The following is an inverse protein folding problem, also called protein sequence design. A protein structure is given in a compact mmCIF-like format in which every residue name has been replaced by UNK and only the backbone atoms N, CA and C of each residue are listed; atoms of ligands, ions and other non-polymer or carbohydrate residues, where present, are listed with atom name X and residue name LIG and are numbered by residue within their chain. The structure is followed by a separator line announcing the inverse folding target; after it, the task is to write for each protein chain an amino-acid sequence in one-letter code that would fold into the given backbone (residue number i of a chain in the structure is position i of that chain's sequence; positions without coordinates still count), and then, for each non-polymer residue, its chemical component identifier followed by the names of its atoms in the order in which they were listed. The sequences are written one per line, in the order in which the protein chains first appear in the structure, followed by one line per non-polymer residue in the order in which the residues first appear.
data_IF_593656351451
#
_entry.id   IF_593656351451
#
_cell.length_a   1.000
_cell.length_b   1.000
_cell.length_c   1.000
_cell.angle_alpha   90.00
_cell.angle_beta   90.00
_cell.angle_gamma   90.00
#
_symmetry.space_group_name_H-M   'P 1'
#
loop_
_entity.id
_entity.type
_entity.pdbx_description
1 polymer ?
#
# COMPACT_ATOMS: atom_id res chain seq x y z
N UNK A 1 -41.28 -16.17 60.42
CA UNK A 1 -40.67 -15.08 61.01
C UNK A 1 -39.24 -14.88 59.81
N UNK A 2 -39.09 -13.88 59.33
CA UNK A 2 -38.46 -13.15 58.25
C UNK A 2 -36.77 -13.79 58.00
N UNK A 3 -36.87 -14.34 56.27
CA UNK A 3 -35.22 -14.22 56.32
C UNK A 3 -34.33 -12.89 56.41
N UNK A 4 -32.90 -13.29 56.78
CA UNK A 4 -31.90 -12.13 56.46
C UNK A 4 -30.25 -12.66 56.71
N UNK A 5 -30.17 -12.79 55.44
CA UNK A 5 -28.32 -12.92 54.96
C UNK A 5 -27.59 -12.69 56.33
N UNK A 6 -26.22 -13.49 56.24
CA UNK A 6 -25.22 -12.84 55.54
C UNK A 6 -24.18 -14.38 54.98
N UNK A 7 -23.84 -14.15 53.76
CA UNK A 7 -23.22 -15.27 53.35
C UNK A 7 -21.49 -14.17 52.96
N UNK A 8 -20.55 -14.25 53.37
CA UNK A 8 -19.50 -14.11 53.13
C UNK A 8 -18.77 -14.46 51.91
N UNK A 9 -18.38 -13.90 50.82
CA UNK A 9 -18.09 -13.95 49.58
C UNK A 9 -16.26 -14.56 49.79
N UNK A 10 -16.51 -15.61 49.52
CA UNK A 10 -15.06 -16.35 48.96
C UNK A 10 -14.75 -16.02 47.35
N UNK A 11 -13.32 -15.51 47.92
CA UNK A 11 -12.72 -14.95 46.53
C UNK A 11 -12.72 -16.61 45.42
N UNK A 12 -13.18 -16.04 44.25
CA UNK A 12 -13.20 -16.83 43.06
C UNK A 12 -12.07 -16.22 42.08
N UNK A 13 -10.66 -17.57 41.62
CA UNK A 13 -9.85 -17.18 41.11
C UNK A 13 -9.42 -16.14 39.79
N UNK A 14 -8.40 -15.39 40.36
CA UNK A 14 -8.36 -14.17 38.93
C UNK A 14 -7.54 -14.98 37.71
N UNK A 15 -8.80 -15.60 37.39
CA UNK A 15 -7.90 -16.53 36.19
C UNK A 15 -9.44 -16.81 34.85
N UNK A 16 -10.02 -16.14 34.80
CA UNK A 16 -11.29 -16.31 33.45
C UNK A 16 -11.39 -14.90 32.85
N UNK A 17 -10.51 -13.39 32.73
CA UNK A 17 -10.58 -12.38 32.39
C UNK A 17 -9.22 -11.66 31.67
N UNK A 18 -8.28 -12.86 31.19
CA UNK A 18 -7.42 -12.51 30.32
C UNK A 18 -6.82 -13.22 29.20
N UNK A 19 -8.18 -13.43 28.31
CA UNK A 19 -8.17 -14.10 27.18
C UNK A 19 -8.83 -12.86 25.91
N UNK A 20 -8.52 -11.54 26.37
CA UNK A 20 -8.46 -10.99 24.62
C UNK A 20 -7.56 -11.00 23.92
N UNK A 21 -7.39 -11.89 23.22
CA UNK A 21 -6.59 -12.55 22.06
C UNK A 21 -6.07 -11.28 20.98
N UNK A 22 -4.99 -10.66 21.56
CA UNK A 22 -4.50 -8.96 21.54
C UNK A 22 -4.47 -9.21 19.98
N UNK A 23 -5.18 -8.44 19.40
CA UNK A 23 -4.80 -8.00 17.92
C UNK A 23 -2.96 -7.40 17.89
N UNK A 24 -2.22 -8.74 17.75
CA UNK A 24 -0.81 -8.27 17.87
C UNK A 24 0.02 -7.88 16.45
N UNK A 25 -0.58 -6.15 16.56
CA UNK A 25 0.56 -5.97 15.49
C UNK A 25 2.16 -5.97 16.12
N UNK A 26 2.98 -6.61 15.07
CA UNK A 26 4.11 -6.88 15.25
C UNK A 26 4.88 -5.79 14.41
N UNK A 27 6.08 -5.86 14.89
CA UNK A 27 7.59 -5.42 14.05
C UNK A 27 7.61 -5.99 12.39
N UNK A 28 7.43 -7.40 12.78
CA UNK A 28 7.65 -8.05 11.81
C UNK A 28 6.46 -7.76 10.62
N UNK A 29 5.40 -7.56 10.87
CA UNK A 29 4.56 -6.68 9.92
C UNK A 29 4.50 -5.72 8.84
N UNK A 30 5.31 -4.54 10.58
CA UNK A 30 5.57 -3.19 10.04
C UNK A 30 6.56 -3.78 8.80
N UNK A 31 7.61 -4.26 9.39
CA UNK A 31 8.52 -4.48 8.08
C UNK A 31 8.29 -5.38 7.15
N UNK A 32 7.58 -6.05 6.87
CA UNK A 32 6.89 -6.73 6.17
C UNK A 32 5.84 -5.72 4.82
N UNK A 33 5.13 -5.09 5.41
CA UNK A 33 4.56 -3.99 4.36
C UNK A 33 5.34 -2.89 3.78
N UNK A 34 6.67 -2.31 4.17
CA UNK A 34 7.29 -1.96 3.65
C UNK A 34 8.34 -2.54 2.61
N UNK A 35 8.77 -3.49 3.43
CA UNK A 35 10.02 -4.48 1.94
C UNK A 35 8.88 -4.84 1.25
N UNK A 36 7.35 -5.25 1.59
CA UNK A 36 6.44 -5.82 0.64
C UNK A 36 6.66 -5.07 -0.80
N UNK A 37 6.40 -3.99 0.13
CA UNK A 37 6.02 -2.62 -0.84
C UNK A 37 7.05 -2.48 -2.21
N UNK A 38 8.53 -2.44 -1.44
CA UNK A 38 9.37 -2.30 -2.48
C UNK A 38 9.92 -3.56 -3.32
N UNK A 39 9.72 -4.62 -2.84
CA UNK A 39 9.86 -6.16 -3.17
C UNK A 39 8.97 -6.56 -4.12
N UNK A 40 7.54 -5.63 -4.37
CA UNK A 40 6.80 -5.32 -5.38
C UNK A 40 6.68 -4.98 -6.26
N UNK A 41 7.41 -3.64 -6.13
CA UNK A 41 8.04 -2.59 -7.23
C UNK A 41 9.39 -2.85 -7.79
N UNK A 42 10.18 -3.53 -7.09
CA UNK A 42 11.36 -3.74 -7.58
C UNK A 42 11.22 -5.59 -8.95
N UNK A 43 10.69 -6.37 -8.35
CA UNK A 43 10.21 -7.14 -9.32
C UNK A 43 8.73 -6.96 -10.21
N UNK A 44 8.19 -5.58 -9.87
CA UNK A 44 7.34 -5.72 -10.78
C UNK A 44 7.49 -4.91 -12.22
N UNK A 45 8.61 -4.35 -11.81
CA UNK A 45 9.17 -3.01 -12.56
C UNK A 45 9.67 -3.62 -14.26
N UNK A 46 10.36 -4.85 -13.83
CA UNK A 46 10.70 -5.27 -15.87
C UNK A 46 9.28 -5.84 -16.23
N UNK A 47 7.98 -5.64 -15.75
CA UNK A 47 7.21 -6.37 -16.68
C UNK A 47 6.23 -4.83 -16.82
N UNK A 48 6.56 -3.86 -16.60
CA UNK A 48 5.56 -2.57 -16.74
C UNK A 48 5.16 -2.44 -18.27
N UNK A 49 3.88 -2.47 -18.43
CA UNK A 49 3.58 -2.46 -19.53
C UNK A 49 3.53 -3.28 -20.53
N UNK A 50 4.08 -4.51 -20.43
CA UNK A 50 3.39 -6.05 -20.61
C UNK A 50 1.96 -6.26 -20.88
N UNK A 51 1.41 -6.43 -22.16
CA UNK A 51 -0.38 -6.70 -21.77
C UNK A 51 -1.14 -7.49 -20.89
N UNK A 52 0.20 -8.85 -20.72
CA UNK A 52 -0.37 -9.63 -19.83
C UNK A 52 0.68 -10.48 -19.88
N UNK A 53 1.39 -11.57 -18.15
CA UNK A 53 2.94 -11.97 -18.22
C UNK A 53 1.93 -13.66 -17.50
N UNK A 54 2.51 -14.60 -18.54
CA UNK A 54 2.37 -16.12 -17.96
C UNK A 54 3.29 -16.18 -17.24
N UNK A 55 2.49 -16.74 -16.31
CA UNK A 55 3.08 -17.81 -14.91
C UNK A 55 4.38 -18.10 -15.18
N UNK A 56 4.50 -19.21 -16.18
CA UNK A 56 5.73 -19.53 -16.58
C UNK A 56 6.97 -18.81 -16.89
N UNK A 57 6.91 -17.46 -17.50
CA UNK A 57 7.73 -16.55 -17.32
C UNK A 57 7.91 -15.95 -16.02
N UNK A 58 6.83 -15.60 -14.96
CA UNK A 58 7.09 -15.52 -14.29
C UNK A 58 7.89 -16.74 -12.64
N UNK A 59 7.92 -17.77 -13.13
CA UNK A 59 7.90 -18.53 -12.27
C UNK A 59 10.06 -18.77 -12.56
N UNK A 60 10.11 -19.04 -14.29
CA UNK A 60 11.49 -18.79 -14.40
C UNK A 60 11.69 -17.53 -14.57
N UNK A 61 11.50 -16.57 -14.25
CA UNK A 61 11.64 -14.99 -13.88
C UNK A 61 12.76 -14.96 -12.36
N UNK A 62 11.93 -15.66 -10.93
CA UNK A 62 12.33 -15.82 -9.83
C UNK A 62 13.29 -17.25 -9.85
N UNK A 63 13.27 -18.15 -10.52
CA UNK A 63 14.14 -19.20 -10.51
C UNK A 63 15.88 -18.62 -11.15
N UNK A 64 15.66 -17.76 -11.92
CA UNK A 64 17.24 -17.27 -12.09
C UNK A 64 17.87 -16.02 -11.77
N UNK A 65 17.04 -15.35 -10.82
CA UNK A 65 17.38 -14.51 -10.00
C UNK A 65 19.42 -13.97 -10.51
N UNK A 66 19.85 -15.02 -9.61
CA UNK A 66 21.09 -15.29 -9.40
C UNK A 66 21.89 -14.75 -10.34
N UNK A 67 21.32 -16.00 -10.94
CA UNK A 67 22.35 -16.21 -12.71
C UNK A 67 21.91 -14.55 -13.62
N UNK A 68 21.04 -14.29 -13.69
CA UNK A 68 20.58 -13.12 -14.17
C UNK A 68 20.86 -11.63 -13.44
N UNK A 69 21.42 -11.53 -11.98
CA UNK A 69 22.14 -10.91 -11.07
C UNK A 69 23.57 -10.68 -11.98
N UNK A 70 23.99 -11.97 -11.78
CA UNK A 70 25.58 -11.93 -12.29
C UNK A 70 25.55 -11.75 -13.85
N UNK A 71 24.94 -12.08 -14.35
CA UNK A 71 25.20 -11.68 -16.36
C UNK A 71 24.83 -10.31 -16.03
N UNK A 72 24.61 -9.13 -15.20
CA UNK A 72 24.67 -8.26 -15.45
C UNK A 72 25.23 -7.31 -14.88
N UNK A 73 26.16 -7.92 -14.13
CA UNK A 73 27.05 -7.40 -13.25
C UNK A 73 26.06 -6.23 -12.37
N UNK A 74 25.04 -6.75 -11.93
CA UNK A 74 24.03 -5.55 -11.05
C UNK A 74 23.78 -6.32 -9.84
N UNK A 75 23.91 -6.56 -8.89
CA UNK A 75 23.53 -7.45 -7.62
C UNK A 75 22.12 -7.52 -7.79
N UNK A 76 21.18 -6.05 -7.54
CA UNK A 76 20.07 -5.67 -7.27
C UNK A 76 19.34 -5.58 -8.38
N UNK A 77 18.13 -5.37 -7.99
CA UNK A 77 16.79 -5.12 -9.19
C UNK A 77 16.76 -3.42 -8.19
N UNK A 78 16.89 -2.10 -9.18
CA UNK A 78 16.40 -0.74 -9.05
C UNK A 78 14.93 -1.03 -8.64
N UNK A 79 14.50 -0.28 -7.38
CA UNK A 79 13.09 0.48 -7.22
C UNK A 79 12.88 1.71 -7.75
N UNK A 80 11.64 2.20 -8.47
CA UNK A 80 10.85 2.69 -9.24
C UNK A 80 10.62 4.09 -8.21
N UNK A 81 9.90 4.87 -8.80
CA UNK A 81 9.01 6.06 -8.18
C UNK A 81 8.14 6.06 -7.25
N UNK A 82 7.44 4.77 -7.00
CA UNK A 82 6.99 4.07 -6.43
C UNK A 82 7.96 4.24 -4.32
N UNK A 83 8.61 3.00 -5.05
CA UNK A 83 9.63 3.57 -3.07
C UNK A 83 9.99 4.61 -3.14
N UNK A 84 10.70 5.26 -4.07
CA UNK A 84 11.24 6.74 -4.13
C UNK A 84 10.15 7.81 -3.11
N UNK A 85 9.03 7.82 -3.53
CA UNK A 85 8.07 8.43 -3.30
C UNK A 85 7.67 7.80 -1.76
N UNK A 86 7.56 6.71 -1.52
CA UNK A 86 7.27 5.84 -0.22
C UNK A 86 7.97 6.18 0.84
N UNK A 87 9.70 6.32 0.47
CA UNK A 87 10.48 6.49 1.40
C UNK A 87 10.85 7.87 1.86
N UNK A 88 10.01 9.00 0.76
CA UNK A 88 10.23 10.55 1.26
C UNK A 88 9.56 10.75 1.84
N UNK A 89 7.91 10.31 2.02
CA UNK A 89 6.81 9.83 2.74
C UNK A 89 7.15 9.56 4.30
N UNK A 90 7.62 8.48 4.42
CA UNK A 90 8.51 7.90 5.92
C UNK A 90 8.83 8.69 6.34
N UNK A 91 10.18 9.58 5.29
CA UNK A 91 10.83 10.44 6.04
C UNK A 91 10.31 11.89 6.97
N UNK A 92 9.78 12.01 6.31
CA UNK A 92 8.62 13.20 6.24
C UNK A 92 7.54 12.97 7.68
N UNK A 93 6.87 11.97 7.62
CA UNK A 93 6.50 11.26 8.49
C UNK A 93 6.91 11.07 10.46
N UNK A 94 8.08 10.96 9.93
CA UNK A 94 8.99 10.08 10.92
C UNK A 94 9.53 11.53 11.73
N UNK A 95 10.54 12.31 10.69
CA UNK A 95 10.54 13.55 11.26
C UNK A 95 10.32 14.46 11.68
N UNK A 96 8.83 14.44 11.54
CA UNK A 96 7.59 15.67 12.05
C UNK A 96 6.36 14.69 12.78
N UNK A 97 6.91 13.52 13.26
CA UNK A 97 5.38 12.67 14.07
C UNK A 97 4.79 13.43 13.74
N UNK A 98 4.20 12.61 12.54
CA UNK A 98 2.78 13.23 11.74
C UNK A 98 3.14 14.04 10.30
N UNK A 99 1.91 14.48 9.77
CA UNK A 99 2.07 15.24 8.27
C UNK A 99 2.60 16.72 9.24
N UNK A 100 3.39 16.98 8.09
CA UNK A 100 3.45 17.95 7.27
C UNK A 100 3.89 18.21 6.13
N UNK A 101 3.16 18.81 5.45
CA UNK A 101 2.58 19.06 3.78
C UNK A 101 3.61 19.95 3.34
N UNK A 102 4.54 20.95 4.02
CA UNK A 102 5.19 21.76 3.46
C UNK A 102 6.71 21.15 3.67
N UNK A 103 7.20 20.26 4.65
CA UNK A 103 8.36 19.32 4.38
C UNK A 103 8.34 18.27 4.04
N UNK A 104 6.96 17.50 3.55
CA UNK A 104 6.76 16.77 2.82
C UNK A 104 6.66 16.73 1.47
N UNK A 105 5.84 18.05 1.17
CA UNK A 105 6.64 18.06 -0.76
C UNK A 105 7.86 18.81 -0.71
N UNK A 106 8.73 19.07 0.38
CA UNK A 106 10.25 19.18 0.20
C UNK A 106 10.80 18.17 -0.28
N UNK A 107 10.40 16.94 0.89
CA UNK A 107 11.04 15.83 0.76
C UNK A 107 10.89 15.15 -0.68
N UNK A 108 9.69 15.08 -1.38
CA UNK A 108 8.97 14.82 -3.36
C UNK A 108 10.26 15.41 -3.86
N UNK A 109 10.24 17.02 -3.82
CA UNK A 109 10.94 17.84 -4.54
C UNK A 109 12.63 17.00 -4.59
N UNK A 110 13.44 16.74 -3.39
CA UNK A 110 13.97 16.49 -3.34
C UNK A 110 14.62 15.05 -3.77
N UNK A 111 13.92 14.25 -3.26
CA UNK A 111 14.19 12.78 -3.93
C UNK A 111 13.63 13.05 -5.59
N UNK A 112 12.93 13.62 -6.05
CA UNK A 112 12.79 13.92 -7.77
C UNK A 112 14.25 14.09 -8.12
N UNK A 113 14.58 15.10 -7.16
CA UNK A 113 16.21 16.22 -8.32
C UNK A 113 17.33 15.37 -8.01
N UNK A 114 17.16 14.00 -6.68
CA UNK A 114 18.35 12.98 -6.65
C UNK A 114 18.64 12.46 -7.77
N UNK A 115 17.50 11.64 -8.35
CA UNK A 115 17.19 10.48 -9.36
C UNK A 115 16.59 10.97 -10.00
N UNK A 116 15.71 12.19 -11.31
CA UNK A 116 14.65 12.42 -12.03
C UNK A 116 14.27 10.80 -12.88
N UNK A 117 14.77 9.81 -13.01
CA UNK A 117 14.89 8.92 -14.01
C UNK A 117 14.35 7.57 -13.30
N UNK A 118 13.58 8.14 -11.83
CA UNK A 118 13.14 6.85 -11.18
C UNK A 118 11.86 6.24 -11.93
N UNK A 119 11.72 6.96 -12.90
CA UNK A 119 10.05 6.40 -13.47
C UNK A 119 8.86 7.17 -13.37
N UNK A 120 8.78 8.67 -12.63
CA UNK A 120 8.08 9.55 -12.73
C UNK A 120 7.43 9.77 -13.64
N UNK A 121 5.46 9.60 -13.68
CA UNK A 121 5.04 10.19 -14.69
C UNK A 121 5.20 11.30 -14.88
N UNK A 122 4.92 11.94 -16.41
CA UNK A 122 5.37 13.40 -16.85
C UNK A 122 4.20 14.46 -16.14
N UNK A 123 2.84 14.33 -15.48
CA UNK A 123 2.35 14.94 -14.79
C UNK A 123 2.79 15.61 -13.10
N UNK A 124 3.64 14.21 -12.97
CA UNK A 124 3.84 14.43 -11.33
C UNK A 124 5.64 14.82 -11.63
N UNK A 125 6.04 14.46 -12.86
CA UNK A 125 7.59 15.23 -12.89
C UNK A 125 6.88 16.67 -13.00
N UNK A 126 5.94 17.46 -13.39
CA UNK A 126 5.72 19.19 -13.43
C UNK A 126 5.55 19.33 -12.26
N UNK A 127 4.62 18.69 -11.50
CA UNK A 127 4.38 19.20 -10.30
C UNK A 127 5.46 19.12 -9.60
N UNK A 128 6.89 18.16 -9.35
CA UNK A 128 7.57 18.05 -8.64
C UNK A 128 8.53 18.99 -9.10
N UNK A 129 9.29 19.08 -9.92
CA UNK A 129 9.86 20.31 -10.19
C UNK A 129 9.80 21.74 -10.41
N UNK A 130 8.35 22.17 -10.25
CA UNK A 130 7.53 23.00 -9.81
C UNK A 130 7.89 23.51 -8.74
N UNK A 131 7.50 22.59 -7.49
CA UNK A 131 7.96 22.87 -6.31
C UNK A 131 9.18 22.70 -5.44
N UNK A 132 10.29 22.23 -6.48
CA UNK A 132 11.55 22.05 -6.65
C UNK A 132 11.92 23.68 -6.95
N UNK A 133 11.84 23.90 -7.92
CA UNK A 133 12.40 25.26 -8.37
C UNK A 133 11.88 26.33 -8.09
N UNK A 134 10.18 26.74 -7.88
CA UNK A 134 10.07 27.88 -7.13
C UNK A 134 10.32 27.49 -5.78
N UNK A 135 10.87 26.83 -5.26
CA UNK A 135 10.91 26.67 -3.67
C UNK A 135 9.89 26.52 -2.73
N UNK A 136 8.71 26.17 -3.43
CA UNK A 136 7.40 26.38 -2.31
C UNK A 136 7.41 25.99 -1.30
N UNK A 137 8.43 24.98 -0.30
CA UNK A 137 8.82 24.09 0.76
C UNK A 137 9.27 25.46 1.38
N UNK A 138 9.70 26.40 0.89
CA UNK A 138 10.23 27.76 1.70
C UNK A 138 8.98 28.45 2.06
N UNK A 139 7.85 28.14 2.04
CA UNK A 139 6.62 28.96 2.13
C UNK A 139 5.68 28.61 3.78
N UNK A 140 5.06 29.50 4.01
CA UNK A 140 4.63 29.52 5.21
C UNK A 140 3.10 28.89 5.14
N UNK A 141 2.88 28.87 3.87
CA UNK A 141 1.56 28.75 3.54
C UNK A 141 1.18 27.64 2.71
N UNK A 142 0.41 26.38 3.42
CA UNK A 142 0.39 24.72 2.63
C UNK A 142 -0.40 25.11 1.28
N UNK A 143 -0.98 26.56 1.22
CA UNK A 143 -1.57 26.30 -0.04
C UNK A 143 -0.66 26.39 -1.48
N UNK A 144 0.30 26.99 -1.03
CA UNK A 144 1.59 26.87 -2.13
C UNK A 144 2.64 25.90 -2.84
N UNK A 145 2.48 24.87 -2.01
CA UNK A 145 2.87 23.40 -2.11
C UNK A 145 1.56 22.40 -2.69
N UNK A 146 0.02 22.79 -2.71
CA UNK A 146 -0.66 22.09 -3.26
C UNK A 146 -1.04 22.44 -4.71
N UNK A 147 -0.76 23.56 -5.23
CA UNK A 147 -1.31 24.49 -6.33
C UNK A 147 -0.83 24.06 -7.58
N UNK A 148 0.32 23.41 -7.21
CA UNK A 148 0.89 22.82 -8.94
C UNK A 148 0.18 21.85 -9.29
N UNK A 149 0.21 20.71 -8.54
CA UNK A 149 -1.35 19.62 -8.56
C UNK A 149 -2.72 20.16 -8.55
N UNK A 150 -3.40 21.14 -8.32
CA UNK A 150 -4.40 21.34 -8.64
C UNK A 150 -4.53 22.15 -10.14
N UNK A 151 -3.83 22.51 -10.61
CA UNK A 151 -3.29 22.97 -12.28
C UNK A 151 -2.76 22.76 -13.46
N UNK A 152 -3.23 20.50 -12.49
CA UNK A 152 -2.84 19.62 -13.85
C UNK A 152 -3.99 19.40 -14.04
N UNK A 153 -3.90 18.85 -15.47
CA UNK A 153 -5.08 18.66 -16.37
C UNK A 153 -5.87 19.87 -16.22
N UNK A 154 -5.96 20.97 -16.44
CA UNK A 154 -6.47 22.24 -16.78
C UNK A 154 -7.50 22.43 -15.38
N UNK A 155 -7.23 22.27 -13.83
CA UNK A 155 -7.83 22.37 -12.74
C UNK A 155 -8.78 21.13 -12.36
N UNK A 156 -8.22 19.67 -13.03
CA UNK A 156 -8.70 18.51 -12.60
C UNK A 156 -8.45 17.84 -11.62
N UNK A 157 -7.13 17.90 -11.46
CA UNK A 157 -5.98 17.24 -10.92
C UNK A 157 -5.90 16.00 -11.37
N UNK A 158 -4.76 15.34 -11.28
CA UNK A 158 -4.31 14.17 -11.41
C UNK A 158 -5.58 13.00 -10.84
N UNK A 159 -6.03 11.74 -11.80
CA UNK A 159 -6.51 10.44 -11.37
C UNK A 159 -5.67 9.23 -11.59
N UNK A 160 -4.24 9.80 -11.63
CA UNK A 160 -3.16 8.47 -11.15
C UNK A 160 -3.21 7.84 -10.53
N UNK A 161 -2.54 6.89 -9.66
CA UNK A 161 -2.79 6.04 -9.01
C UNK A 161 -1.15 6.74 -8.00
N UNK A 162 -0.25 7.34 -8.46
CA UNK A 162 1.32 8.00 -7.66
C UNK A 162 0.66 8.55 -6.01
N UNK A 163 -0.50 8.69 -5.81
CA UNK A 163 -0.85 8.80 -4.59
C UNK A 163 -1.07 7.73 -3.55
N UNK A 164 -1.37 6.69 -4.48
CA UNK A 164 -1.92 5.83 -3.50
C UNK A 164 -0.91 4.41 -3.39
N UNK A 165 0.33 4.63 -4.51
CA UNK A 165 1.60 3.52 -4.53
C UNK A 165 2.58 3.74 -3.11
N UNK A 166 2.47 5.02 -2.91
CA UNK A 166 3.16 5.62 -1.94
C UNK A 166 2.98 5.74 -0.01
N UNK A 167 1.21 5.56 -0.28
CA UNK A 167 0.73 5.23 0.95
C UNK A 167 0.73 4.63 2.19
N UNK A 168 1.27 3.57 2.12
CA UNK A 168 1.38 2.48 3.14
C UNK A 168 2.40 3.30 4.48
N UNK A 169 2.98 3.90 4.43
CA UNK A 169 3.59 4.54 5.95
C UNK A 169 2.53 5.02 6.65
N UNK A 170 1.20 5.71 5.61
CA UNK A 170 0.05 6.56 6.82
C UNK A 170 -0.35 5.22 7.27
N UNK A 171 -0.84 4.51 6.84
CA UNK A 171 -1.39 2.95 7.55
C UNK A 171 -0.61 2.78 8.72
N UNK A 172 0.67 2.41 8.64
CA UNK A 172 1.75 2.69 10.07
C UNK A 172 1.79 3.32 10.69
N UNK A 173 1.58 4.77 10.66
CA UNK A 173 1.69 6.02 11.37
C UNK A 173 0.64 5.54 12.16
N UNK A 174 -1.11 5.33 11.55
CA UNK A 174 -2.17 5.36 12.41
C UNK A 174 -2.48 3.99 12.67
N UNK A 175 -1.62 3.21 12.94
CA UNK A 175 -1.76 1.38 13.15
C UNK A 175 -2.93 1.41 14.46
N UNK A 176 -3.18 2.08 15.44
CA UNK A 176 -3.81 2.25 16.43
C UNK A 176 -4.73 3.69 16.69
N UNK A 177 -4.34 4.74 15.91
CA UNK A 177 -5.22 5.74 15.70
C UNK A 177 -6.82 4.96 15.03
N UNK A 178 -7.75 6.52 15.17
CA UNK A 178 -9.17 6.63 15.04
C UNK A 178 -9.13 6.44 13.27
N UNK A 179 -9.85 5.81 12.79
CA UNK A 179 -9.80 5.34 11.09
C UNK A 179 -9.58 6.79 10.18
N UNK A 180 -10.30 8.00 11.32
CA UNK A 180 -10.34 9.17 10.75
C UNK A 180 -9.17 10.04 10.52
N UNK A 181 -8.08 9.73 11.17
CA UNK A 181 -6.93 10.63 11.00
C UNK A 181 -6.04 9.64 10.15
N UNK A 182 -6.49 8.31 9.67
CA UNK A 182 -5.88 7.79 8.46
C UNK A 182 -6.29 8.08 7.05
N UNK A 183 -7.90 8.61 7.15
CA UNK A 183 -8.39 8.74 6.15
C UNK A 183 -8.03 10.66 5.68
N UNK A 184 -7.65 11.27 7.36
CA UNK A 184 -7.53 12.54 6.89
C UNK A 184 -5.78 12.75 6.60
N UNK A 185 -5.30 11.85 6.70
CA UNK A 185 -3.30 11.92 5.96
C UNK A 185 -3.33 11.59 4.91
N UNK A 186 -4.24 10.14 4.43
CA UNK A 186 -3.70 9.81 3.00
C UNK A 186 -4.63 10.90 2.17
N UNK A 187 -6.22 11.42 2.50
CA UNK A 187 -6.23 12.68 1.89
C UNK A 187 -5.07 13.58 1.60
N UNK A 188 -4.63 14.22 2.61
CA UNK A 188 -3.72 15.76 2.59
C UNK A 188 -2.75 15.29 2.04
N UNK A 189 -2.10 14.09 2.23
CA UNK A 189 -0.70 13.99 0.76
C UNK A 189 -0.67 13.73 -0.40
N UNK A 190 -2.25 13.06 -0.26
CA UNK A 190 -2.26 13.29 -1.89
C UNK A 190 -2.38 14.13 -2.76
N UNK A 191 -2.94 15.40 -2.21
CA UNK A 191 -2.94 16.77 -2.47
C UNK A 191 -1.61 17.30 -3.58
N UNK A 192 -0.37 17.06 -2.71
CA UNK A 192 0.72 17.63 -2.49
C UNK A 192 0.82 17.39 -4.26
N UNK A 193 0.46 15.84 -4.80
CA UNK A 193 0.44 15.97 -6.52
C UNK A 193 -0.79 15.43 -6.89
N UNK A 194 -1.82 15.35 -6.48
CA UNK A 194 -2.75 14.33 -6.81
C UNK A 194 -4.07 14.91 -5.99
N UNK A 195 -4.94 15.78 -6.86
CA UNK A 195 -6.02 16.98 -6.47
C UNK A 195 -7.03 16.49 -6.72
N UNK A 196 -7.17 15.23 -7.99
CA UNK A 196 -8.44 14.61 -8.24
C UNK A 196 -9.07 13.96 -7.44
N UNK A 197 -10.52 13.82 -6.92
CA UNK A 197 -10.93 12.67 -6.03
C UNK A 197 -10.77 11.24 -6.11
N UNK A 198 -10.67 10.85 -7.47
CA UNK A 198 -10.51 9.66 -7.47
C UNK A 198 -9.15 9.13 -6.94
N UNK A 199 -8.10 9.59 -7.53
CA UNK A 199 -6.95 9.61 -6.73
C UNK A 199 -6.63 9.39 -5.41
N UNK A 200 -7.61 10.72 -4.93
CA UNK A 200 -7.24 10.83 -3.51
C UNK A 200 -8.26 9.68 -2.30
N UNK A 201 -9.15 8.94 -3.22
CA UNK A 201 -10.29 7.93 -2.70
C UNK A 201 -8.99 6.72 -2.64
N UNK A 202 -8.09 6.28 -3.80
CA UNK A 202 -7.69 5.05 -4.33
C UNK A 202 -6.45 5.08 -3.13
N UNK A 203 -5.51 6.76 -2.55
CA UNK A 203 -4.63 6.63 -1.60
C UNK A 203 -5.39 6.13 -0.48
N UNK A 204 -6.69 6.51 -0.10
CA UNK A 204 -7.69 6.54 1.34
C UNK A 204 -7.80 4.76 1.20
N UNK A 205 -8.25 4.18 0.16
CA UNK A 205 -8.79 2.59 -0.02
C UNK A 205 -7.18 1.91 0.50
N UNK A 206 -6.49 2.39 -0.30
CA UNK A 206 -4.92 1.26 -0.35
C UNK A 206 -4.14 1.67 1.41
N UNK A 207 -4.56 2.71 1.81
CA UNK A 207 -4.09 2.95 3.14
C UNK A 207 -4.82 1.99 4.24
N UNK A 208 -6.51 1.93 3.85
CA UNK A 208 -6.94 0.85 4.86
C UNK A 208 -6.61 -0.22 4.62
N UNK A 209 -6.69 -0.72 3.65
CA UNK A 209 -6.21 -2.15 3.02
C UNK A 209 -4.87 -2.73 3.60
N UNK A 210 -3.97 -1.77 4.11
CA UNK A 210 -2.91 -2.03 4.62
C UNK A 210 -3.39 -2.20 6.06
N UNK A 211 -4.05 -1.26 6.12
CA UNK A 211 -4.66 -0.82 8.12
C UNK A 211 -5.13 -2.49 8.17
N UNK A 212 -5.76 -2.54 7.61
CA UNK A 212 -6.99 -3.45 8.00
C UNK A 212 -6.18 -5.14 8.14
N UNK A 213 -5.34 -5.11 6.98
CA UNK A 213 -4.59 -6.21 7.10
C UNK A 213 -3.09 -6.60 8.00
N UNK A 214 -2.87 -5.34 8.44
CA UNK A 214 -2.02 -5.20 9.75
C UNK A 214 -2.77 -5.42 11.07
N UNK A 215 -4.14 -4.98 11.19
CA UNK A 215 -5.00 -5.24 12.24
C UNK A 215 -6.02 -6.61 12.74
N UNK A 216 -5.38 -7.76 11.42
CA UNK A 216 -5.75 -8.97 11.23
C UNK A 216 -5.35 -9.34 12.73
N UNK A 217 -5.97 -10.66 13.48
CA UNK A 217 -5.53 -11.20 14.54
C UNK A 217 -4.22 -12.15 13.74
N UNK A 218 -3.56 -12.48 14.47
CA UNK A 218 -2.00 -13.76 14.08
C UNK A 218 -2.70 -14.79 13.77
N UNK A 219 -2.54 -15.44 12.99
CA UNK A 219 -3.10 -16.77 12.52
C UNK A 219 -4.32 -16.80 12.25
N UNK A 220 -5.11 -15.73 11.88
CA UNK A 220 -6.80 -15.37 11.69
C UNK A 220 -6.98 -15.35 10.20
N UNK A 221 -7.33 -16.10 9.54
CA UNK A 221 -7.39 -16.14 7.55
C UNK A 221 -8.57 -14.69 7.44
N UNK A 222 -8.11 -13.84 6.46
CA UNK A 222 -8.78 -12.55 6.28
C UNK A 222 -9.79 -13.47 5.18
N UNK A 223 -11.42 -13.30 5.52
CA UNK A 223 -12.38 -13.52 4.90
C UNK A 223 -12.76 -12.18 3.40
N UNK A 224 -12.58 -12.61 2.44
CA UNK A 224 -12.65 -11.39 1.28
C UNK A 224 -13.54 -10.28 1.28
N UNK A 225 -15.33 -11.22 1.51
CA UNK A 225 -16.33 -10.52 1.61
C UNK A 225 -16.41 -9.38 2.64
N UNK A 226 -16.04 -9.57 3.99
CA UNK A 226 -15.51 -8.85 4.78
C UNK A 226 -14.24 -8.06 4.91
N UNK A 227 -13.43 -7.98 4.55
CA UNK A 227 -12.24 -7.66 4.15
C UNK A 227 -12.79 -6.08 2.88
N UNK A 228 -13.32 -7.04 2.12
CA UNK A 228 -14.09 -5.43 0.89
C UNK A 228 -15.53 -4.53 1.87
N UNK A 229 -16.24 -5.26 2.40
CA UNK A 229 -16.91 -4.79 2.94
C UNK A 229 -16.67 -3.52 4.36
N UNK A 230 -15.53 -3.85 4.44
CA UNK A 230 -14.28 -2.99 6.00
C UNK A 230 -14.06 -1.84 4.70
N UNK A 231 -13.86 -1.85 3.54
CA UNK A 231 -12.99 -1.26 2.44
C UNK A 231 -13.91 0.08 2.07
N UNK A 232 -15.37 -0.51 2.18
CA UNK A 232 -16.78 0.35 1.78
C UNK A 232 -17.15 0.85 2.73
N UNK A 233 -16.73 0.84 4.03
CA UNK A 233 -17.34 1.50 4.91
C UNK A 233 -16.53 2.67 4.88
N UNK A 234 -15.51 2.31 4.54
CA UNK A 234 -14.39 3.49 4.96
C UNK A 234 -14.70 4.49 3.90
N UNK A 235 -14.65 3.83 2.66
CA UNK A 235 -15.40 5.07 1.39
C UNK A 235 -16.36 5.79 2.04
N UNK A 236 -17.48 5.39 2.39
CA UNK A 236 -18.52 6.50 3.04
C UNK A 236 -18.34 7.39 3.76
N UNK A 237 -17.16 7.20 4.67
CA UNK A 237 -16.66 8.16 5.77
C UNK A 237 -15.87 9.07 5.18
N UNK A 238 -15.04 9.01 3.78
CA UNK A 238 -14.53 10.38 3.41
C UNK A 238 -15.52 11.16 2.77
N UNK A 239 -15.02 12.64 3.42
CA UNK A 239 -15.40 13.46 3.28
C UNK A 239 -14.81 14.13 2.17
N UNK A 240 -15.30 15.20 1.24
CA UNK A 240 -14.56 16.02 0.54
C UNK A 240 -14.54 15.50 -0.65
N UNK A 241 -15.07 14.47 -1.32
CA UNK A 241 -15.51 13.98 -2.71
C UNK A 241 -16.36 13.49 -3.46
N UNK A 242 -16.51 13.93 -4.70
CA UNK A 242 -17.56 13.72 -5.83
C UNK A 242 -18.09 12.33 -5.15
N UNK A 243 -19.82 12.32 -5.02
CA UNK A 243 -20.26 10.89 -4.88
C UNK A 243 -20.47 9.95 -6.07
N UNK A 244 -19.68 10.40 -7.11
CA UNK A 244 -20.11 9.84 -8.49
C UNK A 244 -18.47 9.04 -8.24
N UNK A 245 -17.55 9.69 -7.82
CA UNK A 245 -15.99 8.64 -7.50
C UNK A 245 -16.10 8.22 -6.21
N UNK A 246 -17.25 8.04 -5.06
CA UNK A 246 -17.36 6.92 -3.94
C UNK A 246 -17.78 5.95 -5.14
N UNK A 247 -18.91 6.10 -6.23
CA UNK A 247 -19.63 4.83 -6.83
C UNK A 247 -18.57 3.98 -7.33
N UNK A 248 -17.87 4.83 -8.42
CA UNK A 248 -16.82 4.25 -8.81
C UNK A 248 -16.08 2.98 -8.06
N UNK A 249 -15.53 3.60 -7.46
CA UNK A 249 -14.91 2.39 -6.06
C UNK A 249 -15.81 1.29 -5.52
N UNK A 250 -16.51 1.95 -4.86
CA UNK A 250 -18.01 0.56 -4.69
C UNK A 250 -17.90 -0.54 -5.89
N UNK A 251 -18.47 0.33 -7.03
CA UNK A 251 -18.30 -0.41 -8.03
C UNK A 251 -17.16 -1.45 -8.56
N UNK A 252 -16.44 -1.29 -8.50
CA UNK A 252 -14.96 -1.77 -9.00
C UNK A 252 -14.79 -2.97 -7.16
N UNK A 253 -15.02 -2.13 -6.23
CA UNK A 253 -14.95 -3.14 -4.87
C UNK A 253 -15.70 -4.44 -5.28
N UNK A 254 -16.97 -4.64 -5.81
CA UNK A 254 -17.80 -5.37 -5.92
C UNK A 254 -16.98 -6.29 -7.16
N UNK A 255 -16.88 -5.20 -8.10
CA UNK A 255 -15.86 -6.24 -9.27
C UNK A 255 -14.99 -7.63 -8.46
N UNK A 256 -14.32 -6.84 -7.70
CA UNK A 256 -12.89 -8.00 -6.95
C UNK A 256 -13.87 -8.71 -6.03
N UNK A 257 -15.10 -8.99 -5.77
CA UNK A 257 -15.51 -10.26 -5.32
C UNK A 257 -15.87 -10.97 -6.51
N UNK A 258 -16.77 -10.35 -7.66
CA UNK A 258 -17.70 -10.75 -8.33
C UNK A 258 -16.13 -11.81 -9.35
N UNK A 259 -15.05 -11.31 -9.39
CA UNK A 259 -13.56 -12.01 -10.09
C UNK A 259 -12.81 -13.08 -9.03
N UNK A 260 -12.78 -13.06 -7.84
CA UNK A 260 -12.95 -13.99 -7.01
C UNK A 260 -13.79 -15.45 -6.53
N UNK A 261 -14.86 -15.10 -7.14
CA UNK A 261 -15.94 -16.14 -7.42
C UNK A 261 -15.93 -16.65 -8.92
N UNK A 262 -15.16 -16.22 -9.82
CA UNK A 262 -14.64 -17.14 -10.85
C UNK A 262 -13.47 -18.23 -10.70
N UNK A 263 -14.39 -19.19 -11.90
CA UNK A 263 -12.76 -20.21 -11.52
C UNK A 263 -11.80 -20.24 -12.61
N UNK A 264 -12.13 -19.46 -13.82
CA UNK A 264 -11.63 -18.88 -14.83
C UNK A 264 -11.75 -17.32 -15.08
N UNK A 265 -10.36 -17.02 -15.47
CA UNK A 265 -10.60 -15.47 -15.63
C UNK A 265 -10.35 -15.44 -16.78
N UNK A 266 -11.41 -14.39 -17.68
CA UNK A 266 -11.13 -13.44 -19.02
C UNK A 266 -10.47 -12.75 -18.81
N UNK A 267 -9.17 -12.04 -19.09
CA UNK A 267 -8.07 -11.88 -19.09
C UNK A 267 -8.43 -10.22 -19.50
N UNK A 268 -9.24 -10.14 -20.43
CA UNK A 268 -9.44 -9.14 -21.59
C UNK A 268 -10.73 -8.35 -20.75
N UNK A 269 -11.53 -9.10 -20.11
CA UNK A 269 -13.18 -9.07 -19.31
C UNK A 269 -12.45 -8.35 -17.67
N UNK A 270 -11.32 -8.95 -17.52
CA UNK A 270 -11.10 -8.28 -16.33
C UNK A 270 -10.19 -6.80 -16.32
N UNK A 271 -9.15 -6.76 -17.34
CA UNK A 271 -8.22 -5.53 -17.56
C UNK A 271 -9.39 -4.57 -17.84
N UNK A 272 -10.68 -4.73 -18.72
CA UNK A 272 -11.76 -3.72 -18.92
C UNK A 272 -12.37 -3.69 -17.85
N UNK A 273 -12.70 -4.51 -16.67
CA UNK A 273 -13.48 -3.81 -15.85
C UNK A 273 -13.32 -3.64 -14.45
N UNK A 274 -11.97 -4.36 -13.99
CA UNK A 274 -11.31 -4.30 -12.79
C UNK A 274 -10.27 -3.01 -13.01
N UNK A 275 -9.28 -3.22 -14.44
CA UNK A 275 -8.45 -2.34 -14.51
C UNK A 275 -6.82 -3.19 -14.45
N UNK A 276 -5.67 -2.26 -15.09
CA UNK A 276 -4.43 -2.95 -14.90
C UNK A 276 -3.67 -1.71 -15.28
N UNK A 277 -4.44 -0.45 -15.43
CA UNK A 277 -3.39 1.04 -15.94
C UNK A 277 -3.51 1.40 -14.39
N UNK A 278 -2.17 2.83 -14.90
CA UNK A 278 -1.94 4.14 -14.32
C UNK A 278 -3.28 4.78 -13.34
N UNK A 279 -3.99 4.55 -13.74
CA UNK A 279 -5.41 5.41 -12.65
C UNK A 279 -5.58 4.70 -11.39
N UNK A 280 -5.77 5.37 -10.81
CA UNK A 280 -5.97 4.69 -9.36
C UNK A 280 -7.18 3.99 -9.19
N UNK A 281 -8.69 4.17 -10.03
CA UNK A 281 -9.56 3.07 -10.18
C UNK A 281 -9.13 2.20 -11.16
N UNK A 282 -8.46 1.79 -11.52
CA UNK A 282 -7.72 0.97 -12.52
C UNK A 282 -6.43 -0.43 -11.79
N UNK A 283 -5.93 0.71 -11.17
CA UNK A 283 -4.60 -0.32 -10.21
C UNK A 283 -4.89 -0.39 -8.80
N UNK A 284 -5.88 0.12 -8.10
CA UNK A 284 -6.09 0.24 -6.44
C UNK A 284 -6.95 -1.07 -6.08
N UNK A 285 -8.08 -1.32 -6.75
CA UNK A 285 -8.57 -2.25 -6.75
C UNK A 285 -8.15 -3.63 -6.88
N UNK A 286 -7.23 -3.82 -8.23
CA UNK A 286 -6.92 -4.60 -8.90
C UNK A 286 -5.82 -5.03 -7.60
N UNK A 287 -4.95 -4.29 -7.02
CA UNK A 287 -4.10 -4.62 -5.56
C UNK A 287 -4.48 -5.53 -4.71
N UNK A 288 -6.03 -4.58 -4.41
CA UNK A 288 -6.76 -5.54 -3.18
C UNK A 288 -6.72 -7.06 -3.88
N UNK A 289 -7.26 -7.15 -5.39
CA UNK A 289 -7.49 -8.56 -5.97
C UNK A 289 -6.63 -9.56 -5.79
N UNK A 290 -5.49 -9.02 -6.09
CA UNK A 290 -4.12 -9.84 -6.12
C UNK A 290 -3.78 -10.46 -4.86
N UNK A 291 -4.22 -9.72 -3.64
CA UNK A 291 -3.62 -9.62 -2.70
C UNK A 291 -4.88 -10.62 -1.94
N UNK A 292 -6.17 -11.19 -1.95
CA UNK A 292 -6.91 -11.81 -1.75
C UNK A 292 -7.10 -12.55 -2.67
N UNK A 293 -6.74 -12.93 -3.67
CA UNK A 293 -6.84 -14.22 -4.31
C UNK A 293 -5.52 -14.39 -4.15
N UNK A 294 -4.28 -14.22 -3.78
CA UNK A 294 -3.39 -15.09 -3.27
C UNK A 294 -3.22 -15.21 -1.76
N UNK A 295 -4.61 -15.30 -0.90
CA UNK A 295 -4.52 -15.53 0.59
C UNK A 295 -4.91 -17.38 0.33
N UNK A 296 -5.20 -18.14 -0.91
CA UNK A 296 -4.79 -19.33 -1.21
C UNK A 296 -3.80 -19.72 -2.20
N UNK A 297 -3.08 -20.77 -2.02
CA UNK A 297 -2.42 -21.67 -2.69
C UNK A 297 -2.72 -21.19 -4.43
N UNK A 298 -1.40 -20.95 -4.57
CA UNK A 298 -2.10 -21.16 -6.53
C UNK A 298 -1.35 -22.74 -7.19
N UNK A 299 -1.38 -23.15 -8.39
CA UNK A 299 -1.50 -24.38 -8.83
C UNK A 299 -0.35 -23.21 -10.21
N UNK A 300 0.02 -22.21 -9.99
CA UNK A 300 0.03 -21.40 -11.00
C UNK A 300 1.84 -21.00 -10.70
N UNK A 301 1.83 -20.75 -9.31
CA UNK A 301 2.82 -20.17 -8.99
C UNK A 301 3.55 -21.70 -7.38
N UNK A 302 4.85 -21.61 -8.25
CA UNK A 302 5.82 -22.45 -7.29
C UNK A 302 6.08 -21.87 -6.13
N UNK A 303 5.42 -20.92 -5.06
CA UNK A 303 5.98 -20.82 -4.29
C UNK A 303 5.08 -20.63 -2.61
N UNK A 304 6.13 -20.32 -1.39
CA UNK A 304 5.78 -20.95 -0.52
C UNK A 304 4.98 -19.50 0.13
N UNK A 305 5.85 -18.85 0.16
CA UNK A 305 5.29 -17.31 0.60
C UNK A 305 4.11 -16.41 -0.03
N UNK A 306 3.25 -16.49 0.99
CA UNK A 306 2.09 -15.50 0.49
C UNK A 306 2.12 -13.85 -0.09
N UNK A 307 3.21 -13.16 0.34
CA UNK A 307 3.72 -12.13 -0.59
C UNK A 307 4.19 -12.47 -1.96
N UNK A 308 5.16 -13.24 -2.45
CA UNK A 308 5.56 -13.61 -3.71
C UNK A 308 4.39 -13.73 -3.97
N UNK A 309 3.53 -14.45 -3.74
CA UNK A 309 2.10 -15.00 -4.82
C UNK A 309 1.45 -14.17 -4.86
N UNK A 310 1.45 -13.05 -4.09
CA UNK A 310 0.55 -11.45 -4.05
C UNK A 310 1.27 -10.80 -5.06
N UNK A 311 2.39 -11.09 -5.36
CA UNK A 311 3.42 -10.06 -6.30
C UNK A 311 2.98 -10.71 -8.01
N UNK A 312 3.27 -12.15 -7.65
CA UNK A 312 3.10 -12.57 -8.97
C UNK A 312 1.97 -12.67 -9.41
N UNK A 313 0.78 -12.76 -8.86
CA UNK A 313 -0.55 -12.64 -9.10
C UNK A 313 -0.90 -11.33 -9.34
N UNK A 314 -0.38 -10.33 -8.66
CA UNK A 314 -0.67 -8.37 -9.20
C UNK A 314 0.22 -8.56 -10.85
N UNK A 315 1.45 -9.22 -11.00
CA UNK A 315 2.08 -9.08 -12.55
C UNK A 315 1.09 -9.81 -13.75
N UNK A 316 0.88 -10.65 -13.07
CA UNK A 316 0.40 -11.89 -14.16
C UNK A 316 -1.00 -10.97 -15.38
N UNK A 317 -1.60 -10.05 -14.70
CA UNK A 317 -2.46 -9.02 -15.63
C UNK A 317 -1.80 -7.94 -16.49
N UNK A 318 -0.53 -7.82 -16.16
CA UNK A 318 0.33 -6.94 -16.98
C UNK A 318 0.18 -5.32 -16.83
N UNK A 319 0.37 -4.37 -17.41
CA UNK A 319 -0.07 -3.22 -17.40
C UNK A 319 0.91 -2.28 -16.30
N UNK A 320 0.27 -1.77 -15.29
CA UNK A 320 1.52 -0.99 -14.59
C UNK A 320 1.75 -1.89 -12.93
N UNK A 321 2.41 -2.65 -13.66
CA UNK A 321 3.10 -4.02 -13.03
C UNK A 321 3.58 -3.37 -11.26
N UNK A 322 4.65 -2.67 -11.65
CA UNK A 322 5.08 -2.08 -10.42
C UNK A 322 4.48 -1.56 -9.23
N UNK A 323 3.83 -0.53 -10.00
CA UNK A 323 2.79 0.12 -9.02
C UNK A 323 2.00 -0.76 -8.13
N UNK A 324 0.49 -2.12 -9.05
CA UNK A 324 -0.13 -2.94 -8.93
C UNK A 324 0.37 -4.09 -7.76
N UNK A 325 1.48 -4.30 -8.05
CA UNK A 325 2.25 -5.07 -6.96
C UNK A 325 2.88 -4.51 -5.60
N UNK A 326 3.74 -3.36 -5.72
CA UNK A 326 4.09 -2.88 -4.91
C UNK A 326 2.84 -2.21 -3.58
N UNK A 327 1.22 -2.05 -4.30
CA UNK A 327 0.44 -1.90 -3.38
C UNK A 327 0.28 -3.41 -2.81
N UNK A 328 -0.21 -4.37 -3.98
CA UNK A 328 -0.70 -5.47 -3.31
C UNK A 328 0.61 -6.16 -2.39
N UNK A 329 1.72 -5.79 -2.45
CA UNK A 329 2.55 -6.48 -1.68
C UNK A 329 2.71 -5.67 -0.45
N UNK A 330 2.79 -4.79 -0.20
CA UNK A 330 2.32 -4.00 0.64
C UNK A 330 1.00 -4.23 2.40
N UNK A 331 0.33 -4.77 1.11
CA UNK A 331 -1.28 -5.26 1.97
C UNK A 331 -0.45 -6.64 2.63
N UNK A 332 -0.08 -7.66 1.53
CA UNK A 332 0.23 -8.62 1.97
C UNK A 332 1.14 -8.94 3.18
N UNK A 333 2.58 -7.85 2.97
CA UNK A 333 3.34 -7.85 3.75
C UNK A 333 3.04 -7.35 5.42
N UNK A 334 1.90 -6.34 5.20
CA UNK A 334 1.11 -6.20 6.69
C UNK A 334 0.38 -7.13 7.16
N UNK A 335 -0.13 -8.22 6.50
CA UNK A 335 -0.99 -9.50 7.28
C UNK A 335 0.24 -10.73 7.19
N UNK A 336 1.05 -10.64 6.82
CA UNK A 336 1.86 -12.06 7.10
C UNK A 336 3.65 -11.62 7.32
N UNK A 337 3.85 -10.40 7.12
CA UNK A 337 5.28 -10.27 8.01
C UNK A 337 6.55 -10.62 6.57
N UNK A 338 7.42 -9.72 7.54
CA UNK A 338 8.99 -9.29 6.95
C UNK A 338 9.43 -10.98 6.32
N UNK A 339 9.14 -11.99 7.33
CA UNK A 339 9.60 -13.45 7.30
C UNK A 339 9.11 -14.36 6.57
N UNK A 340 8.05 -13.79 5.91
CA UNK A 340 7.36 -14.64 4.57
C UNK A 340 8.07 -14.66 3.50
N UNK A 341 9.01 -13.52 3.32
CA UNK A 341 10.27 -13.13 2.46
C UNK A 341 11.44 -13.51 2.77
N UNK A 342 11.68 -14.51 1.50
CA UNK A 342 13.40 -15.02 1.46
C UNK A 342 14.22 -13.81 1.40
N UNK A 343 15.89 -14.37 2.21
CA UNK A 343 16.92 -13.21 1.96
C UNK A 343 17.24 -13.51 0.49
N UNK A 344 16.91 -14.94 -0.26
CA UNK A 344 17.43 -15.33 -1.71
C UNK A 344 16.54 -14.43 -2.79
N UNK A 345 15.82 -13.91 -2.48
CA UNK A 345 14.93 -12.61 -3.42
C UNK A 345 15.00 -11.10 -2.82
N UNK A 346 14.99 -11.01 -1.58
CA UNK A 346 15.55 -9.75 -0.77
C UNK A 346 16.71 -9.25 -1.36
N UNK A 347 17.65 -10.40 -1.28
CA UNK A 347 19.62 -9.76 -2.18
C UNK A 347 18.94 -8.67 -3.20
N UNK A 348 18.21 -8.79 -4.03
CA UNK A 348 18.20 -8.55 -5.57
C UNK A 348 17.07 -7.30 -5.82
N UNK A 349 16.20 -6.69 -4.37
CA UNK A 349 15.75 -5.84 -4.74
C UNK A 349 16.94 -4.49 -3.81
N UNK A 350 16.67 -3.36 -4.66
CA UNK A 350 17.08 -1.62 -3.84
C UNK A 350 16.20 -1.91 -2.91
N UNK A 351 17.03 -1.08 -1.99
CA UNK A 351 16.42 -0.33 -0.99
C UNK A 351 15.67 -1.17 0.49
N UNK A 352 16.04 -2.37 0.05
CA UNK A 352 15.25 -3.17 1.62
C UNK A 352 15.62 -2.65 2.96
N UNK A 353 16.93 -2.47 2.96
CA UNK A 353 17.57 -1.87 4.44
C UNK A 353 17.05 -0.45 4.96
N UNK A 354 16.85 0.42 3.97
CA UNK A 354 16.17 1.28 4.36
C UNK A 354 14.53 1.18 5.15
N UNK A 355 14.21 0.58 3.97
CA UNK A 355 12.21 -0.08 4.24
C UNK A 355 12.62 -0.40 6.14
N UNK A 356 13.54 -1.44 5.95
CA UNK A 356 13.03 -2.10 7.38
C UNK A 356 13.99 -0.88 8.80
N UNK A 357 14.38 0.19 8.13
CA UNK A 357 14.65 1.30 9.20
C UNK A 357 13.89 1.88 9.28
N UNK A 358 13.20 2.47 8.27
CA UNK A 358 11.87 3.18 8.16
C UNK A 358 10.36 2.66 9.02
N UNK A 359 10.29 1.05 9.28
CA UNK A 359 9.08 0.28 9.76
C UNK A 359 9.72 0.30 11.34
N UNK A 360 10.76 0.00 11.67
CA UNK A 360 11.11 0.19 12.60
C UNK A 360 11.10 1.48 13.43
N UNK A 361 11.32 2.37 12.92
CA UNK A 361 11.02 4.19 13.15
C UNK A 361 9.22 4.15 13.45
N UNK A 362 8.51 3.73 12.41
CA UNK A 362 7.24 3.67 12.82
C UNK A 362 6.91 2.83 13.87
N UNK A 363 7.40 1.71 14.33
CA UNK A 363 7.04 0.49 15.23
C UNK A 363 7.15 1.07 16.73
N UNK A 364 8.73 1.83 16.91
CA UNK A 364 9.04 2.30 18.19
C UNK A 364 8.16 3.41 18.67
N UNK A 365 7.65 4.31 17.80
CA UNK A 365 6.41 5.82 17.82
C UNK A 365 5.30 4.40 18.39
N UNK A 366 4.98 3.63 17.78
CA UNK A 366 3.70 3.28 18.08
C UNK A 366 3.65 2.53 19.35
N UNK A 367 4.96 1.63 19.69
CA UNK A 367 5.13 1.43 21.32
C UNK A 367 5.45 2.66 22.32
N UNK A 368 5.81 3.81 22.08
CA UNK A 368 6.00 4.83 22.98
C UNK A 368 4.65 5.94 23.26
N UNK A 369 3.28 5.28 22.40
CA UNK A 369 2.08 5.95 22.73
C UNK A 369 1.17 4.66 23.80
#
# INVERSE_FOLDING_TARGET
MLICKVTTLGSAPIQRLLCTMARSISLDRFKGCLVGGVAGDCLGAPFEGDQTVSSTVLNSYLEHMDEAAQKRNQPYKPYTDDTAMTFALCKSLLKNEGLNLIDLAGQYAHEFLSDPRRGYGSGAQHVLAAIATEKLYESTDESAVLEPARQQFGGQGSYGNGAAMRVSPVALLHAKDPIELMITTAHRQSLITHSNGLAVLGAVIQAAAVRIALQTEEGKEIDPKRFVNELRNVIIKVDHVDASHREIYLEKLNLVLRFLGKTAIDEEEFCEQLGNDISAPGSVPTAVYAFLKALKPSQDFEVGSGILRTILTAIEFGGDTDTIASMAASIAGAYYGRADIGEDVLKHCEGVQLAEQYAEGFFARLTQQ
#
